data_IF_775519225755
#
_entry.id   IF_775519225755
#
_cell.length_a   1.000
_cell.length_b   1.000
_cell.length_c   1.000
_cell.angle_alpha   90.00
_cell.angle_beta   90.00
_cell.angle_gamma   90.00
#
_symmetry.space_group_name_H-M   'P 1'
#
loop_
_entity.id
_entity.type
_entity.pdbx_description
1 polymer ?
#
# COMPACT_ATOMS: atom_id res chain seq x y z
N UNK A 1 4.46 -2.13 40.13
CA UNK A 1 3.37 -2.17 39.18
C UNK A 1 4.30 -1.17 38.01
N UNK A 2 5.10 -1.97 37.32
CA UNK A 2 5.91 -1.91 36.50
C UNK A 2 5.34 -1.03 34.93
N UNK A 3 5.29 0.04 34.34
CA UNK A 3 4.67 0.23 33.07
C UNK A 3 5.81 -0.22 32.42
N UNK A 4 5.01 -1.28 31.48
CA UNK A 4 6.04 -1.79 30.16
C UNK A 4 5.69 -0.53 29.03
N UNK A 5 6.79 0.71 29.08
CA UNK A 5 7.08 1.48 27.91
C UNK A 5 6.70 0.79 26.75
N UNK A 6 5.96 1.09 25.89
CA UNK A 6 5.80 0.86 24.74
C UNK A 6 7.46 1.07 23.62
N UNK A 7 7.93 0.17 22.75
CA UNK A 7 9.11 0.18 22.28
C UNK A 7 8.96 1.26 20.97
N UNK A 8 9.96 2.34 21.22
CA UNK A 8 9.89 3.53 20.34
C UNK A 8 9.85 2.56 19.02
N UNK A 9 9.20 3.26 17.90
CA UNK A 9 9.24 2.77 16.71
C UNK A 9 10.22 2.24 15.94
N UNK A 10 10.29 0.82 16.03
CA UNK A 10 11.40 0.24 15.45
C UNK A 10 12.49 0.55 14.46
N UNK A 11 13.44 0.83 14.68
CA UNK A 11 14.53 0.85 14.01
C UNK A 11 14.27 -0.58 12.92
N UNK A 12 14.09 0.17 11.19
CA UNK A 12 13.84 -0.92 10.61
C UNK A 12 15.29 -2.34 10.24
N UNK A 13 14.80 -3.12 10.31
CA UNK A 13 16.29 -4.39 10.35
C UNK A 13 16.31 -3.60 9.18
N UNK A 14 18.35 -3.93 8.71
CA UNK A 14 18.84 -3.92 7.63
C UNK A 14 18.63 -4.95 6.91
N UNK A 15 17.55 -4.80 5.76
CA UNK A 15 17.07 -5.90 5.14
C UNK A 15 18.31 -6.99 4.07
N UNK A 16 18.12 -8.48 4.83
CA UNK A 16 19.07 -8.92 4.24
C UNK A 16 19.06 -9.26 2.61
N UNK A 17 17.32 -8.42 1.91
CA UNK A 17 17.61 -8.50 0.55
C UNK A 17 18.27 -7.39 -0.24
N UNK A 18 18.29 -8.01 -1.67
CA UNK A 18 19.44 -7.27 -2.22
C UNK A 18 18.42 -5.85 -2.21
N UNK A 19 19.10 -4.81 -2.41
CA UNK A 19 18.56 -3.21 -3.07
C UNK A 19 17.28 -3.15 -3.74
N UNK A 20 17.46 -3.80 -5.20
CA UNK A 20 16.35 -3.76 -6.16
C UNK A 20 15.37 -4.63 -5.69
N UNK A 21 15.25 -6.13 -4.81
CA UNK A 21 14.31 -6.58 -3.92
C UNK A 21 13.25 -5.66 -3.27
N UNK A 22 14.17 -4.74 -2.37
CA UNK A 22 13.60 -3.61 -1.17
C UNK A 22 12.81 -2.90 -2.23
N UNK A 23 13.44 -1.84 -3.03
CA UNK A 23 12.71 -1.15 -4.09
C UNK A 23 11.49 -1.57 -4.52
N UNK A 24 11.22 -2.62 -5.20
CA UNK A 24 9.86 -3.41 -5.60
C UNK A 24 9.07 -3.73 -4.49
N UNK A 25 9.38 -3.89 -3.14
CA UNK A 25 8.75 -4.17 -1.97
C UNK A 25 8.39 -2.73 -1.69
N UNK A 26 8.90 -1.84 -1.45
CA UNK A 26 8.61 -0.46 -1.34
C UNK A 26 7.62 0.08 -2.63
N UNK A 27 7.76 0.24 -3.90
CA UNK A 27 6.99 0.37 -5.04
C UNK A 27 5.01 -0.27 -4.52
N UNK A 28 5.50 -1.57 -4.10
CA UNK A 28 4.42 -2.31 -3.81
C UNK A 28 3.50 -1.93 -2.66
N UNK A 29 4.51 -1.32 -1.72
CA UNK A 29 3.60 -0.96 -0.45
C UNK A 29 2.91 0.41 -0.61
N UNK A 30 3.29 1.17 -1.49
CA UNK A 30 2.95 2.62 -1.92
C UNK A 30 1.87 2.68 -2.51
N UNK A 31 2.09 0.74 -3.60
CA UNK A 31 0.86 0.86 -4.71
C UNK A 31 -0.45 0.02 -3.95
N UNK A 32 -0.31 -0.50 -2.49
CA UNK A 32 -1.38 -0.44 -1.34
C UNK A 32 -2.23 0.53 -0.58
N UNK A 33 -1.00 1.66 -0.71
CA UNK A 33 -1.59 2.39 -0.08
C UNK A 33 -2.28 3.27 -1.08
N UNK A 34 -2.33 3.21 -2.53
CA UNK A 34 -2.92 3.38 -3.48
C UNK A 34 -4.10 3.08 -3.65
N UNK A 35 -4.46 1.98 -3.68
CA UNK A 35 -5.58 1.24 -3.42
C UNK A 35 -6.08 1.56 -2.69
N UNK A 36 -6.22 1.71 -1.12
CA UNK A 36 -6.20 1.69 0.27
C UNK A 36 -7.19 3.04 0.07
N UNK A 37 -6.57 4.28 -0.27
CA UNK A 37 -7.10 5.56 -0.73
C UNK A 37 -7.58 5.33 -2.31
N UNK A 38 -8.13 4.76 -2.91
CA UNK A 38 -8.53 4.99 -3.82
C UNK A 38 -10.10 4.09 -3.88
N UNK A 39 -10.12 3.15 -2.66
CA UNK A 39 -11.27 2.93 -2.13
C UNK A 39 -12.17 3.32 -1.10
N UNK A 40 -11.21 4.46 -0.26
CA UNK A 40 -11.83 5.68 0.45
C UNK A 40 -12.25 6.88 -0.34
N UNK A 41 -11.59 6.72 -1.47
CA UNK A 41 -12.41 7.64 -2.42
C UNK A 41 -13.74 7.20 -3.17
N UNK A 42 -13.83 6.24 -3.14
CA UNK A 42 -14.77 5.65 -4.51
C UNK A 42 -16.27 6.31 -3.91
N UNK A 43 -16.67 6.38 -2.34
CA UNK A 43 -17.92 7.19 -1.86
C UNK A 43 -18.25 8.76 -2.27
N UNK A 44 -16.81 9.47 -2.43
CA UNK A 44 -17.06 10.71 -2.77
C UNK A 44 -17.64 10.74 -4.19
N UNK A 45 -17.76 9.96 -5.54
CA UNK A 45 -17.73 10.10 -6.63
C UNK A 45 -19.15 9.32 -6.64
N UNK A 46 -19.28 8.27 -5.76
CA UNK A 46 -20.97 7.97 -5.83
C UNK A 46 -22.04 8.64 -5.05
N UNK A 47 -21.97 9.10 -4.48
CA UNK A 47 -22.93 9.76 -3.79
C UNK A 47 -23.05 11.14 -4.28
N UNK A 48 -22.27 11.75 -5.71
CA UNK A 48 -22.87 12.70 -7.05
C UNK A 48 -23.34 12.05 -7.59
N UNK A 49 -24.70 11.86 -7.84
CA UNK A 49 -25.36 11.81 -9.79
C UNK A 49 -24.90 12.45 -10.75
N UNK A 50 -23.25 12.12 -10.59
CA UNK A 50 -22.98 13.11 -12.15
C UNK A 50 -24.03 13.27 -13.62
N UNK A 51 -24.18 11.83 -13.57
CA UNK A 51 -24.00 11.09 -14.70
C UNK A 51 -25.82 11.27 -14.98
N UNK A 52 -26.66 11.72 -14.34
CA UNK A 52 -28.33 11.94 -15.01
C UNK A 52 -28.58 12.99 -14.76
N UNK A 53 -27.48 14.26 -14.21
CA UNK A 53 -27.98 15.92 -14.43
C UNK A 53 -27.56 16.32 -15.86
N UNK A 54 -28.47 17.20 -15.92
CA UNK A 54 -28.89 18.31 -17.29
C UNK A 54 -27.03 18.76 -17.57
N UNK A 55 -26.02 18.42 -16.66
CA UNK A 55 -24.55 18.59 -17.77
C UNK A 55 -23.55 17.77 -16.77
N UNK A 56 -24.53 16.46 -16.88
CA UNK A 56 -23.34 14.63 -16.75
C UNK A 56 -23.00 14.32 -18.09
N UNK A 57 -21.82 13.39 -17.92
CA UNK A 57 -21.27 12.87 -18.84
C UNK A 57 -21.70 11.62 -18.96
N UNK A 58 -22.81 11.04 -18.82
CA UNK A 58 -23.73 10.08 -18.55
C UNK A 58 -23.00 8.50 -18.71
N UNK A 59 -23.23 7.68 -19.07
CA UNK A 59 -22.64 6.34 -19.07
C UNK A 59 -20.98 6.25 -19.41
N UNK A 60 -20.89 7.60 -20.78
CA UNK A 60 -19.38 7.56 -20.94
C UNK A 60 -18.56 8.06 -19.67
N UNK A 61 -19.04 8.82 -19.30
CA UNK A 61 -18.53 9.16 -17.60
C UNK A 61 -18.29 7.89 -16.97
N UNK A 62 -19.09 7.59 -16.87
CA UNK A 62 -19.18 6.41 -15.61
C UNK A 62 -18.46 4.82 -15.49
N UNK A 63 -17.73 5.20 -16.74
CA UNK A 63 -17.05 3.80 -17.43
C UNK A 63 -15.33 4.18 -17.05
N UNK A 64 -15.15 5.54 -16.86
CA UNK A 64 -13.55 6.26 -16.94
C UNK A 64 -13.11 6.41 -15.73
N UNK A 65 -14.74 6.76 -14.69
CA UNK A 65 -14.91 7.00 -13.26
C UNK A 65 -13.53 6.31 -12.08
N UNK A 66 -13.23 4.95 -12.24
CA UNK A 66 -12.47 4.04 -11.78
C UNK A 66 -10.98 4.75 -11.85
N UNK A 67 -10.89 4.66 -13.55
CA UNK A 67 -9.87 5.20 -13.86
C UNK A 67 -9.21 6.40 -12.60
N UNK A 68 -10.19 7.33 -13.12
CA UNK A 68 -9.94 8.93 -12.52
C UNK A 68 -10.05 8.52 -10.98
N UNK A 69 -10.32 7.71 -10.17
CA UNK A 69 -10.49 7.54 -8.87
C UNK A 69 -8.79 7.14 -8.42
N UNK A 70 -8.73 6.22 -9.69
CA UNK A 70 -7.11 4.99 -9.50
C UNK A 70 -6.04 6.25 -9.41
N UNK A 71 -6.10 7.04 -10.47
CA UNK A 71 -5.45 8.02 -10.61
C UNK A 71 -4.90 8.90 -9.67
N UNK A 72 -5.94 9.45 -8.91
CA UNK A 72 -5.91 10.61 -8.11
C UNK A 72 -5.35 9.96 -6.37
N UNK A 73 -5.91 8.33 -6.69
CA UNK A 73 -5.25 8.09 -5.47
C UNK A 73 -3.55 7.52 -5.62
N UNK A 74 -3.07 6.98 -6.24
CA UNK A 74 -1.83 7.04 -6.83
C UNK A 74 -0.99 8.70 -6.90
N UNK A 75 -1.70 9.20 -7.32
CA UNK A 75 -1.22 11.04 -7.33
C UNK A 75 -0.95 11.35 -5.50
N UNK A 76 -2.15 11.15 -4.51
CA UNK A 76 -2.32 11.09 -3.37
C UNK A 76 -1.35 10.29 -2.52
N UNK A 77 -0.84 9.40 -2.72
CA UNK A 77 -0.38 8.36 -1.93
C UNK A 77 1.81 8.55 -2.73
N UNK A 78 2.06 9.31 -3.76
CA UNK A 78 2.70 9.72 -3.74
C UNK A 78 3.38 10.93 -3.28
N UNK A 79 2.33 12.00 -2.89
CA UNK A 79 2.82 13.22 -2.63
C UNK A 79 2.06 12.71 -0.92
N UNK A 80 2.46 12.08 -0.05
CA UNK A 80 2.27 11.88 1.26
C UNK A 80 1.72 11.33 1.77
N UNK A 81 0.46 10.69 0.87
CA UNK A 81 -0.49 9.51 1.08
C UNK A 81 -1.12 9.49 2.82
N UNK A 82 -1.44 8.49 3.33
CA UNK A 82 -1.46 8.30 4.39
C UNK A 82 -1.00 7.89 5.46
N UNK A 83 0.51 7.54 5.15
CA UNK A 83 1.45 6.99 5.65
C UNK A 83 1.51 5.64 5.89
N UNK A 84 0.49 4.67 4.62
CA UNK A 84 0.66 3.56 5.21
C UNK A 84 1.48 2.69 5.02
N UNK A 85 2.14 3.51 3.59
CA UNK A 85 3.43 2.82 2.98
C UNK A 85 4.67 1.88 3.60
N UNK A 86 4.98 3.06 4.75
CA UNK A 86 6.01 2.73 5.62
C UNK A 86 6.26 1.26 6.24
N UNK A 87 4.54 1.43 7.32
CA UNK A 87 4.29 0.38 8.17
C UNK A 87 4.21 -1.71 6.82
N UNK A 88 3.66 -1.00 6.53
CA UNK A 88 3.11 -2.08 5.26
C UNK A 88 4.35 -2.61 4.63
N UNK A 89 5.52 -2.00 4.10
CA UNK A 89 6.70 -2.15 4.03
C UNK A 89 7.42 -3.17 4.88
N UNK A 90 7.49 -2.32 5.94
CA UNK A 90 7.78 -3.26 7.21
C UNK A 90 7.69 -4.64 7.26
N UNK A 91 5.88 -4.72 6.79
CA UNK A 91 5.68 -6.08 7.16
C UNK A 91 6.06 -7.27 6.18
N UNK A 92 5.63 -6.66 5.10
CA UNK A 92 6.08 -7.09 3.82
C UNK A 92 7.79 -7.58 3.88
N UNK A 93 8.36 -6.45 4.26
CA UNK A 93 9.88 -7.27 4.24
C UNK A 93 10.62 -8.29 5.50
N UNK A 94 9.87 -8.41 6.54
CA UNK A 94 9.34 -9.47 7.35
C UNK A 94 9.04 -10.62 7.18
N UNK A 95 7.74 -10.45 6.29
CA UNK A 95 7.04 -12.03 5.43
C UNK A 95 7.97 -12.41 4.48
N UNK A 96 9.02 -11.93 4.05
CA UNK A 96 10.23 -12.08 2.69
C UNK A 96 11.19 -12.97 3.94
N UNK A 97 11.85 -11.79 4.58
CA UNK A 97 12.71 -12.57 5.59
C UNK A 97 12.04 -14.21 5.99
N UNK A 98 11.29 -14.40 6.60
CA UNK A 98 10.57 -15.30 6.80
C UNK A 98 10.70 -16.38 6.14
N UNK A 99 10.26 -16.18 4.89
CA UNK A 99 10.11 -17.27 3.43
C UNK A 99 11.63 -17.47 3.36
N UNK A 100 12.60 -16.31 3.29
CA UNK A 100 14.35 -16.63 3.31
C UNK A 100 14.84 -17.88 3.62
N UNK A 101 14.37 -17.31 5.46
CA UNK A 101 15.03 -17.86 6.65
C UNK A 101 14.87 -19.18 6.65
N UNK A 102 13.65 -20.06 5.70
CA UNK A 102 13.14 -21.24 5.76
C UNK A 102 14.14 -22.59 5.04
N UNK A 103 14.07 -21.94 3.74
CA UNK A 103 14.76 -22.38 2.69
C UNK A 103 16.31 -22.74 2.80
N UNK A 104 17.52 -21.92 4.25
CA UNK A 104 18.43 -22.43 4.24
C UNK A 104 18.59 -23.64 5.37
N UNK A 105 17.04 -23.76 6.13
CA UNK A 105 17.39 -24.73 7.09
C UNK A 105 17.37 -26.17 6.54
N UNK A 106 16.84 -26.87 5.32
CA UNK A 106 16.69 -27.55 4.76
C UNK A 106 18.56 -27.88 4.10
N UNK A 107 19.50 -28.10 3.87
CA UNK A 107 20.39 -27.67 3.33
C UNK A 107 21.63 -28.28 4.45
N UNK A 108 21.29 -28.17 5.72
CA UNK A 108 22.57 -28.77 7.01
C UNK A 108 22.04 -29.54 8.05
N UNK A 109 22.20 -30.99 7.17
CA UNK A 109 21.86 -32.18 8.86
C UNK A 109 22.57 -32.71 7.93
N UNK A 110 23.62 -33.95 8.22
CA UNK A 110 24.68 -34.59 8.03
C UNK A 110 23.87 -36.25 7.64
#
# INVERSE_FOLDING_TARGET
>A
MAAQLLPPYGTMPASSLPPEQVSKIAEAAQDFEALAIGELLAPMFNTVDTANGPFGGGPGEEAFKPMLISEMAKHIAAHGGLGLAKPVLAQMLRAQEAQFGQGATMEKTP
#
